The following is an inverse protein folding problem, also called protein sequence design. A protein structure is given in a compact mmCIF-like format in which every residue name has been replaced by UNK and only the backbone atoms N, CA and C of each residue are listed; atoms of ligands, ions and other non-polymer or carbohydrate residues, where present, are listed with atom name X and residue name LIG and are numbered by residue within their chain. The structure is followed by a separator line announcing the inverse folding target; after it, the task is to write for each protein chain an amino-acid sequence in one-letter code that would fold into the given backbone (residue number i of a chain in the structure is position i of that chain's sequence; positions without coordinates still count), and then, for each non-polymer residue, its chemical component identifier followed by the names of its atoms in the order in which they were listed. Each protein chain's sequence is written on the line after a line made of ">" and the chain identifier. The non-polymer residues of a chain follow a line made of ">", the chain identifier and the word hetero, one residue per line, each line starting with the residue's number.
data_IF_085409874963
#
_entry.id   IF_085409874963
#
_cell.length_a   1.000
_cell.length_b   1.000
_cell.length_c   1.000
_cell.angle_alpha   90.00
_cell.angle_beta   90.00
_cell.angle_gamma   90.00
#
_symmetry.space_group_name_H-M   'P 1'
#
loop_
_entity.id
_entity.type
_entity.pdbx_description
1 polymer ?
#
# COMPACT_ATOMS: atom_id res chain seq x y z
N UNK A 1 -16.14 4.68 -19.23
CA UNK A 1 -14.68 5.21 -18.77
C UNK A 1 -14.56 6.55 -17.95
N UNK A 2 -14.73 7.69 -18.22
CA UNK A 2 -15.03 8.75 -17.06
C UNK A 2 -15.69 8.53 -15.75
N UNK A 3 -16.81 7.61 -15.98
CA UNK A 3 -17.43 7.82 -14.73
C UNK A 3 -16.81 6.65 -13.71
N UNK A 4 -15.98 5.57 -14.37
CA UNK A 4 -15.88 4.80 -13.65
C UNK A 4 -14.35 5.18 -12.47
N UNK A 5 -13.95 6.22 -13.57
CA UNK A 5 -12.47 6.53 -12.74
C UNK A 5 -12.97 7.34 -11.70
N UNK A 6 -14.02 8.44 -12.21
CA UNK A 6 -13.99 9.36 -10.88
C UNK A 6 -15.25 8.52 -10.03
N UNK A 7 -15.91 7.61 -10.04
CA UNK A 7 -16.35 6.99 -8.66
C UNK A 7 -15.20 5.74 -8.36
N UNK A 8 -13.82 5.33 -9.12
CA UNK A 8 -13.09 4.54 -8.05
C UNK A 8 -11.89 6.25 -7.12
N UNK A 9 -12.08 6.74 -7.71
CA UNK A 9 -11.63 8.08 -7.14
C UNK A 9 -12.31 8.64 -6.34
N UNK A 10 -13.88 8.93 -6.28
CA UNK A 10 -14.62 8.93 -5.05
C UNK A 10 -14.40 8.38 -3.83
N UNK A 11 -14.38 6.94 -3.90
CA UNK A 11 -14.19 5.60 -3.13
C UNK A 11 -12.91 6.19 -2.33
N UNK A 12 -11.62 6.28 -3.07
CA UNK A 12 -10.22 6.09 -2.64
C UNK A 12 -10.20 7.13 -1.75
N UNK A 13 -10.77 8.52 -1.85
CA UNK A 13 -10.96 9.93 -1.19
C UNK A 13 -11.94 9.25 0.28
N UNK A 14 -13.31 8.92 -0.07
CA UNK A 14 -13.95 9.11 1.12
C UNK A 14 -14.51 7.66 1.79
N UNK A 15 -13.70 6.78 1.05
CA UNK A 15 -14.37 5.21 2.11
C UNK A 15 -13.36 5.34 3.41
N UNK A 16 -13.72 4.40 4.55
CA UNK A 16 -12.52 4.20 5.21
C UNK A 16 -11.36 3.57 4.92
N UNK A 17 -10.34 4.19 5.27
CA UNK A 17 -9.07 3.45 5.08
C UNK A 17 -8.08 3.15 6.59
N UNK A 18 -8.72 3.06 7.96
CA UNK A 18 -8.49 3.37 8.73
C UNK A 18 -7.79 1.77 9.23
N UNK A 19 -6.62 1.78 10.13
CA UNK A 19 -6.31 -0.05 10.49
C UNK A 19 -6.01 0.39 11.98
N UNK A 20 -6.16 -0.44 13.01
CA UNK A 20 -5.97 -0.52 14.28
C UNK A 20 -4.28 -0.64 13.96
N UNK A 21 -4.06 0.33 15.28
CA UNK A 21 -2.43 0.70 15.64
C UNK A 21 -1.56 -1.12 15.60
N UNK A 22 -0.63 -0.66 14.96
CA UNK A 22 0.55 -1.88 14.51
C UNK A 22 -0.29 -2.76 13.66
N UNK A 23 -1.30 -2.64 12.79
CA UNK A 23 -1.74 -3.97 12.00
C UNK A 23 -1.46 -3.42 10.43
N UNK A 24 -1.40 -2.76 9.82
CA UNK A 24 -0.82 -2.46 8.79
C UNK A 24 0.59 -3.27 8.29
N UNK A 25 -0.34 -3.73 7.42
CA UNK A 25 0.77 -4.48 5.89
C UNK A 25 1.40 -3.94 4.80
N UNK A 26 2.06 -3.67 4.11
CA UNK A 26 2.12 -3.16 2.68
C UNK A 26 3.21 -3.90 1.87
N UNK A 27 3.31 -3.62 0.64
CA UNK A 27 3.98 -4.68 0.03
C UNK A 27 4.03 -3.88 -1.76
N UNK A 28 4.90 -4.16 -2.15
CA UNK A 28 5.59 -3.80 -3.76
C UNK A 28 5.91 -4.75 -4.52
N UNK A 29 4.83 -4.46 -5.70
CA UNK A 29 4.65 -5.81 -6.88
C UNK A 29 4.95 -4.92 -8.23
N UNK A 30 4.75 -3.60 -7.99
CA UNK A 30 4.83 -2.45 -9.38
C UNK A 30 6.33 -2.96 -9.84
N UNK A 31 6.46 -3.00 -11.49
CA UNK A 31 7.50 -3.51 -11.92
C UNK A 31 8.73 -4.48 -11.45
N UNK A 32 8.14 -5.12 -10.61
CA UNK A 32 9.02 -6.64 -10.70
C UNK A 32 8.95 -7.76 -11.05
N UNK A 33 9.46 -8.91 -11.52
CA UNK A 33 9.55 -9.58 -12.69
C UNK A 33 8.49 -11.12 -12.04
N UNK A 34 8.44 -10.90 -10.40
CA UNK A 34 7.71 -11.53 -10.05
C UNK A 34 6.43 -11.09 -9.05
N UNK A 35 5.40 -11.98 -7.96
CA UNK A 35 4.39 -11.23 -6.81
C UNK A 35 4.84 -11.58 -5.64
N UNK A 36 6.26 -12.19 -5.57
CA UNK A 36 6.73 -12.71 -4.33
C UNK A 36 6.07 -11.46 -3.01
N UNK A 37 6.76 -10.24 -3.43
CA UNK A 37 6.11 -9.30 -1.73
C UNK A 37 4.58 -9.57 -2.11
N UNK A 38 3.71 -9.76 -2.41
CA UNK A 38 2.19 -9.47 -2.52
C UNK A 38 1.75 -11.18 -1.58
N UNK A 39 2.86 -12.07 -2.35
CA UNK A 39 2.25 -13.47 -1.59
C UNK A 39 2.73 -13.54 -0.35
N UNK A 40 4.02 -13.22 -0.24
CA UNK A 40 4.33 -12.98 1.08
C UNK A 40 3.71 -12.14 2.40
N UNK A 41 3.14 -11.01 2.08
CA UNK A 41 2.25 -10.07 2.78
C UNK A 41 0.60 -11.03 2.65
N UNK A 42 0.21 -11.39 1.81
CA UNK A 42 -0.94 -11.83 2.22
C UNK A 42 -0.80 -13.63 3.13
N UNK A 43 0.01 -14.21 2.35
CA UNK A 43 0.66 -15.17 3.86
C UNK A 43 0.91 -15.04 5.19
N UNK A 44 1.48 -13.58 5.39
CA UNK A 44 1.55 -13.25 6.28
C UNK A 44 0.66 -12.65 7.29
N UNK A 45 -1.02 -11.58 6.87
CA UNK A 45 -1.87 -11.72 6.52
C UNK A 45 -2.75 -12.48 7.75
N UNK A 46 -2.76 -13.85 6.68
CA UNK A 46 -3.23 -15.21 6.58
C UNK A 46 -2.83 -15.92 8.31
N UNK A 47 -1.56 -15.74 8.42
CA UNK A 47 -0.49 -16.33 9.60
C UNK A 47 -0.44 -15.76 11.11
N UNK A 48 -1.08 -13.95 10.81
CA UNK A 48 -0.65 -13.41 11.42
C UNK A 48 -2.31 -12.54 11.75
N UNK A 49 -3.44 -13.25 13.25
CA UNK A 49 -4.64 -12.56 13.57
C UNK A 49 -4.21 -11.02 13.71
N UNK A 50 -5.24 -10.15 13.52
CA UNK A 50 -5.35 -8.90 13.61
C UNK A 50 -4.18 -7.93 12.74
N UNK A 51 -3.60 -8.55 11.62
CA UNK A 51 -3.28 -7.43 10.61
C UNK A 51 -3.65 -7.90 9.58
N UNK A 52 -3.17 -6.52 8.77
CA UNK A 52 -4.24 -6.23 7.56
C UNK A 52 -3.68 -5.69 6.63
N UNK A 53 -3.98 -5.33 5.02
CA UNK A 53 -3.38 -4.85 4.02
C UNK A 53 -4.82 -3.85 3.57
N UNK A 54 -4.28 -2.45 2.47
CA UNK A 54 -5.77 -1.83 2.54
C UNK A 54 -6.69 -2.50 1.36
N UNK A 55 -6.85 -3.92 0.99
CA UNK A 55 -7.37 -4.64 0.50
C UNK A 55 -8.25 -5.07 1.44
N UNK A 56 -8.17 -5.36 2.98
CA UNK A 56 -8.97 -5.27 3.88
C UNK A 56 -10.13 -4.31 5.20
N UNK A 57 -9.59 -3.13 4.15
CA UNK A 57 -9.68 -2.14 4.29
C UNK A 57 -11.66 -1.61 3.79
N UNK A 58 -12.85 -1.03 4.47
CA UNK A 58 -13.49 -0.92 3.61
C UNK A 58 -13.47 0.12 2.13
N UNK A 59 -12.17 0.91 1.98
CA UNK A 59 -12.12 1.47 0.71
C UNK A 59 -11.20 0.73 -0.17
N UNK A 60 -10.24 -0.21 -0.06
CA UNK A 60 -9.95 -1.34 -0.39
C UNK A 60 -10.55 -2.38 -1.25
N UNK A 61 -11.48 -2.75 -0.10
CA UNK A 61 -12.64 -3.93 -0.82
C UNK A 61 -13.50 -2.99 -1.47
N UNK A 62 -13.59 -2.27 -1.79
CA UNK A 62 -14.87 -1.69 -2.50
C UNK A 62 -14.13 -1.57 -3.75
N UNK A 63 -13.05 -1.25 -4.14
CA UNK A 63 -12.09 -0.57 -5.18
C UNK A 63 -11.61 -1.88 -5.54
N UNK A 64 -11.25 -3.37 -4.81
CA UNK A 64 -11.60 -4.67 -5.47
C UNK A 64 -12.82 -5.06 -6.32
N UNK A 65 -14.08 -4.72 -5.40
CA UNK A 65 -15.49 -5.16 -5.71
C UNK A 65 -15.47 -4.22 -7.32
N UNK A 66 -15.42 -3.35 -7.50
CA UNK A 66 -15.34 -2.36 -8.73
C UNK A 66 -14.24 -2.95 -9.98
N UNK A 67 -13.91 -3.90 -9.47
CA UNK A 67 -12.60 -4.51 -10.42
C UNK A 67 -11.08 -3.85 -10.58
N UNK A 68 -10.93 -2.79 -9.88
CA UNK A 68 -9.50 -2.26 -9.84
C UNK A 68 -8.65 -3.05 -9.48
N UNK A 69 -8.91 -4.63 -8.80
CA UNK A 69 -7.38 -5.39 -8.71
C UNK A 69 -7.42 -6.08 -10.10
N UNK A 70 -8.37 -5.70 -11.12
CA UNK A 70 -7.85 -6.86 -12.41
C UNK A 70 -7.51 -5.69 -13.66
N UNK A 71 -6.49 -5.82 -14.46
CA UNK A 71 -6.31 -5.07 -15.86
C UNK A 71 -7.74 -4.95 -16.58
N UNK A 72 -8.80 -5.70 -16.37
CA UNK A 72 -9.72 -5.85 -16.94
C UNK A 72 -10.66 -4.84 -16.83
N UNK A 73 -10.63 -3.81 -16.12
CA UNK A 73 -11.68 -2.31 -15.79
C UNK A 73 -11.72 -1.66 -16.83
N UNK A 74 -11.49 -1.66 -18.33
CA UNK A 74 -11.18 -1.15 -19.52
C UNK A 74 -10.58 0.49 -19.51
N UNK A 75 -10.42 0.28 -17.94
CA UNK A 75 -9.42 2.04 -18.04
C UNK A 75 -8.06 1.57 -18.20
N UNK A 76 -6.74 2.75 -18.61
CA UNK A 76 -5.60 2.21 -18.33
C UNK A 76 -4.68 1.99 -17.26
N UNK A 77 -3.70 1.61 -17.23
CA UNK A 77 -2.76 1.39 -15.84
C UNK A 77 -2.28 2.52 -14.99
N UNK A 78 -2.56 3.90 -15.72
CA UNK A 78 -2.12 5.02 -14.98
C UNK A 78 -3.37 5.91 -14.05
N UNK A 79 -4.80 5.67 -14.64
CA UNK A 79 -5.97 5.74 -13.71
C UNK A 79 -5.69 4.89 -12.89
N UNK A 80 -5.79 3.74 -12.85
CA UNK A 80 -5.99 2.66 -12.04
C UNK A 80 -4.98 2.61 -10.83
N UNK A 81 -3.82 3.12 -11.23
CA UNK A 81 -2.23 3.53 -10.30
C UNK A 81 -2.64 5.00 -9.50
N UNK A 82 -3.56 5.68 -10.20
CA UNK A 82 -3.60 7.05 -9.85
C UNK A 82 -5.02 7.26 -8.57
N UNK A 83 -6.05 6.02 -8.99
CA UNK A 83 -7.23 5.62 -7.81
C UNK A 83 -6.21 4.91 -6.18
N UNK A 84 -5.70 3.56 -6.73
CA UNK A 84 -4.61 3.10 -5.66
C UNK A 84 -3.95 3.81 -5.00
N UNK A 85 -2.94 5.40 -5.65
CA UNK A 85 -2.07 5.83 -4.59
C UNK A 85 -3.04 6.81 -4.04
N UNK A 86 -3.78 7.22 -4.48
CA UNK A 86 -5.01 8.37 -3.42
C UNK A 86 -5.30 7.50 -2.30
N UNK A 87 -5.75 6.28 -2.34
CA UNK A 87 -6.32 5.16 -1.40
C UNK A 87 -5.06 5.09 -0.30
N UNK A 88 -3.69 4.42 -1.13
CA UNK A 88 -2.71 4.21 -0.12
C UNK A 88 -2.06 5.65 0.22
N UNK A 89 -1.76 6.62 0.00
CA UNK A 89 -1.84 7.61 0.51
C UNK A 89 -1.93 7.77 2.01
N UNK A 90 -3.76 7.89 1.89
CA UNK A 90 -4.84 8.31 3.28
C UNK A 90 -4.57 6.98 3.79
N UNK A 91 -4.53 5.38 3.58
CA UNK A 91 -3.75 4.51 4.56
C UNK A 91 -2.89 4.95 5.24
N UNK A 92 -1.57 5.41 4.57
CA UNK A 92 -0.18 5.64 5.31
C UNK A 92 -0.67 6.97 6.67
N UNK A 93 -1.53 7.95 6.32
CA UNK A 93 -1.68 9.02 6.73
C UNK A 93 -2.29 8.75 8.11
N UNK A 94 -3.20 7.73 7.58
CA UNK A 94 -3.64 7.08 9.02
C UNK A 94 -3.11 5.76 9.85
N UNK A 95 -2.41 5.50 9.56
CA UNK A 95 -1.62 4.16 10.16
C UNK A 95 -1.04 5.02 11.25
N UNK A 96 -0.23 3.80 12.47
CA UNK A 96 -0.18 4.46 13.31
C UNK A 96 0.89 2.70 14.07
N UNK A 97 1.89 3.41 14.65
CA UNK A 97 2.62 2.39 15.64
C UNK A 97 3.83 1.64 14.32
N UNK A 98 3.42 0.26 14.26
CA UNK A 98 4.54 -0.61 12.74
C UNK A 98 4.15 -0.91 12.37
N UNK A 99 4.82 -1.01 10.98
CA UNK A 99 4.41 -1.16 10.04
C UNK A 99 5.03 -2.25 9.04
N UNK A 100 4.35 -3.45 8.64
CA UNK A 100 5.01 -4.41 8.48
C UNK A 100 5.28 -4.16 6.77
N UNK A 101 6.36 -4.75 5.97
CA UNK A 101 6.98 -4.05 4.49
C UNK A 101 7.48 -5.03 4.06
N UNK A 102 6.24 -5.87 3.16
CA UNK A 102 7.27 -6.74 2.20
C UNK A 102 7.41 -5.85 0.40
N UNK A 103 9.15 -5.55 0.35
CA UNK A 103 9.01 -4.72 -0.61
C UNK A 103 10.51 -4.78 -1.33
N UNK A 104 11.11 -5.82 -0.95
CA UNK A 104 12.14 -6.63 -1.16
C UNK A 104 12.60 -6.43 -2.75
N UNK A 105 13.30 -5.88 -2.91
CA UNK A 105 13.84 -5.29 -4.15
C UNK A 105 12.94 -4.22 -5.29
N UNK A 106 11.86 -3.57 -4.31
CA UNK A 106 10.75 -2.57 -4.71
C UNK A 106 11.37 -1.99 -5.64
N UNK A 107 10.96 -1.60 -7.15
CA UNK A 107 11.58 -0.53 -8.38
C UNK A 107 11.32 0.64 -7.70
N UNK A 108 12.05 2.18 -8.00
CA UNK A 108 12.25 3.08 -7.22
C UNK A 108 10.79 3.61 -8.04
N UNK A 109 10.16 3.59 -9.05
CA UNK A 109 8.98 3.72 -9.52
C UNK A 109 7.92 3.18 -9.13
N UNK A 110 7.52 2.05 -8.23
CA UNK A 110 6.58 1.73 -7.00
C UNK A 110 6.16 2.15 -6.44
N UNK A 111 4.98 2.47 -6.56
CA UNK A 111 3.95 3.20 -5.54
C UNK A 111 4.29 3.34 -4.21
N UNK A 112 5.06 2.17 -3.36
CA UNK A 112 5.71 2.48 -2.19
C UNK A 112 6.57 3.48 -2.44
N UNK A 113 7.59 3.14 -3.19
CA UNK A 113 8.96 3.94 -3.19
C UNK A 113 8.44 5.60 -3.47
N UNK A 114 7.80 5.81 -4.73
CA UNK A 114 7.27 7.05 -4.64
C UNK A 114 6.63 7.49 -4.01
N UNK A 115 5.68 7.15 -3.23
CA UNK A 115 4.61 7.80 -2.47
C UNK A 115 4.80 7.26 -0.92
N UNK A 116 4.37 6.24 -0.96
CA UNK A 116 4.15 5.07 0.88
C UNK A 116 5.45 5.46 2.17
N UNK A 117 6.54 5.34 1.18
CA UNK A 117 8.02 5.83 1.73
C UNK A 117 7.86 7.03 2.12
N UNK A 118 7.98 8.11 1.47
CA UNK A 118 7.76 9.54 1.24
C UNK A 118 6.78 9.90 2.87
N UNK A 119 5.55 9.53 2.50
CA UNK A 119 4.08 9.54 3.51
C UNK A 119 4.38 8.64 5.03
N UNK A 120 5.35 7.66 4.59
CA UNK A 120 5.46 7.05 6.18
C UNK A 120 6.30 7.83 6.86
N UNK A 121 7.52 8.32 6.53
CA UNK A 121 8.55 9.04 7.25
C UNK A 121 7.71 10.68 7.63
N UNK A 122 6.75 10.84 6.75
CA UNK A 122 6.33 12.11 7.06
C UNK A 122 5.18 11.96 8.49
N UNK A 123 5.07 11.02 8.63
CA UNK A 123 3.59 10.16 9.57
C UNK A 123 4.29 10.10 10.70
N UNK A 124 4.16 10.83 11.93
CA UNK A 124 5.07 11.04 13.14
C UNK A 124 3.97 10.00 14.08
N UNK A 125 3.22 9.46 13.91
CA UNK A 125 2.17 8.21 14.07
C UNK A 125 3.01 6.81 14.07
N UNK A 126 3.65 6.69 13.44
CA UNK A 126 4.15 5.17 12.62
C UNK A 126 6.02 5.62 13.46
N UNK A 127 6.43 5.14 13.58
CA UNK A 127 7.06 4.45 14.77
C UNK A 127 8.20 3.61 14.02
N UNK A 128 7.82 2.22 13.72
CA UNK A 128 8.97 1.52 13.25
C UNK A 128 8.08 0.85 11.62
N UNK A 129 9.06 0.37 11.08
CA UNK A 129 8.98 -0.43 9.94
C UNK A 129 9.59 -1.50 10.13
N UNK A 130 8.95 -2.88 10.26
CA UNK A 130 9.65 -3.96 10.59
C UNK A 130 9.98 -4.33 11.73
N UNK A 131 9.71 -3.87 13.01
CA UNK A 131 10.44 -3.68 14.04
C UNK A 131 12.03 -2.71 14.41
N UNK A 132 12.14 -2.73 12.90
CA UNK A 132 13.45 -1.22 13.25
C UNK A 132 12.32 0.46 13.13
N UNK A 133 13.45 1.30 13.43
CA UNK A 133 13.26 2.38 13.42
C UNK A 133 12.45 3.28 11.67
N UNK A 134 11.72 3.74 11.38
CA UNK A 134 11.27 4.20 10.51
C UNK A 134 12.62 4.64 9.61
N UNK A 135 12.98 5.68 10.16
CA UNK A 135 14.01 6.42 9.36
C UNK A 135 15.41 5.55 9.20
N UNK A 136 15.60 4.15 9.82
CA UNK A 136 16.52 3.31 10.25
C UNK A 136 16.57 2.73 8.74
N UNK A 137 15.17 2.31 8.57
CA UNK A 137 14.29 1.64 7.63
C UNK A 137 14.67 1.96 6.41
N UNK A 138 14.38 3.45 6.41
CA UNK A 138 14.95 4.01 5.39
C UNK A 138 15.86 4.45 4.42
N UNK A 139 17.02 4.18 5.19
CA UNK A 139 18.47 4.19 5.45
C UNK A 139 19.06 3.13 4.40
N UNK A 140 18.74 1.88 5.35
CA UNK A 140 18.85 0.59 4.65
C UNK A 140 18.12 -0.03 3.84
N UNK A 141 17.37 0.61 3.32
CA UNK A 141 16.44 0.24 1.96
C UNK A 141 16.95 1.17 0.87
N UNK A 142 17.47 2.20 1.35
CA UNK A 142 18.52 3.03 0.21
C UNK A 142 19.63 2.32 -0.31
N UNK A 143 20.36 1.99 0.99
CA UNK A 143 21.57 1.59 0.73
C UNK A 143 21.60 0.40 0.11
N UNK A 144 20.61 -0.87 0.23
CA UNK A 144 20.24 -2.20 -0.59
C UNK A 144 20.39 -1.93 -1.72
N UNK A 145 19.90 -0.61 -2.49
CA UNK A 145 19.97 -0.85 -4.13
C UNK A 145 20.90 -0.10 -4.73
N UNK A 146 21.76 0.73 -3.72
CA UNK A 146 23.07 0.74 -4.44
C UNK A 146 24.30 -0.24 -4.85
#
# INVERSE_FOLDING_TARGET
>A
MKSLFLEGLKVAKTYDVCTPKDSLVVYSVSFLPNKKNRDDAFAYVNANRGKMMIEHTPCGAKLVEMGFASSDTGLNDDDVALIWKEASKRLIDEAAGNITAFVDNADPRSVFCSMELPALLGNSAVTTVNGIDKFEFAKNFKASKE
#
